data_IF_468496920507
#
_entry.id   IF_468496920507
#
_cell.length_a   1.000
_cell.length_b   1.000
_cell.length_c   1.000
_cell.angle_alpha   90.00
_cell.angle_beta   90.00
_cell.angle_gamma   90.00
#
_symmetry.space_group_name_H-M   'P 1'
#
loop_
_entity.id
_entity.type
_entity.pdbx_description
1 polymer ?
#
# COMPACT_ATOMS: atom_id res chain seq x y z
N UNK A 1 -20.32 66.20 2.02
CA UNK A 1 -20.27 64.35 2.38
C UNK A 1 -19.58 63.45 0.39
N UNK A 2 -18.84 63.10 1.13
CA UNK A 2 -18.34 61.69 0.41
C UNK A 2 -16.57 61.19 0.85
N UNK A 3 -16.45 60.64 2.12
CA UNK A 3 -15.35 59.62 2.53
C UNK A 3 -14.96 58.78 1.58
N UNK A 4 -13.22 59.39 1.18
CA UNK A 4 -12.58 58.04 0.37
C UNK A 4 -12.59 57.32 0.88
N UNK A 5 -13.10 56.05 0.25
CA UNK A 5 -13.07 54.88 1.18
C UNK A 5 -11.12 54.34 0.74
N UNK A 6 -10.67 53.49 2.21
CA UNK A 6 -9.46 53.50 1.91
C UNK A 6 -9.46 51.58 0.92
N UNK A 7 -8.87 51.70 0.37
CA UNK A 7 -8.83 50.41 -0.31
C UNK A 7 -7.50 49.33 0.42
N UNK A 8 -8.15 48.71 1.66
CA UNK A 8 -6.97 47.65 1.89
C UNK A 8 -6.59 46.72 0.95
N UNK A 9 -5.92 46.46 0.03
CA UNK A 9 -4.94 45.35 -0.25
C UNK A 9 -5.02 44.27 0.81
N UNK A 10 -5.67 43.42 1.16
CA UNK A 10 -5.51 42.37 1.69
C UNK A 10 -4.53 41.53 0.46
N UNK A 11 -3.46 41.20 0.27
CA UNK A 11 -2.85 40.25 -0.52
C UNK A 11 -2.73 39.30 -0.02
N UNK A 12 -3.84 38.66 -0.03
CA UNK A 12 -3.62 36.70 0.52
C UNK A 12 -2.72 36.36 -0.63
N UNK A 13 -1.24 35.97 -0.19
CA UNK A 13 -0.33 35.25 -0.74
C UNK A 13 -1.26 34.04 -0.42
N UNK A 14 -1.69 33.45 -2.03
CA UNK A 14 -1.96 32.18 -2.45
C UNK A 14 -0.42 31.16 -2.88
N UNK A 15 -0.49 30.70 -1.32
CA UNK A 15 0.58 29.65 -1.90
C UNK A 15 0.37 28.91 -2.90
N UNK A 16 1.57 29.17 -4.03
CA UNK A 16 1.09 28.57 -5.19
C UNK A 16 2.31 27.31 -5.04
N UNK A 17 1.86 26.18 -4.46
CA UNK A 17 2.43 25.29 -4.97
C UNK A 17 3.13 24.59 -5.89
N UNK A 18 4.40 24.58 -6.12
CA UNK A 18 5.01 24.52 -7.21
C UNK A 18 5.04 22.63 -8.00
N UNK A 19 3.95 22.50 -8.99
CA UNK A 19 3.82 21.34 -9.81
C UNK A 19 4.80 20.61 -9.75
N UNK A 20 5.80 19.50 -9.45
CA UNK A 20 6.50 18.75 -9.80
C UNK A 20 5.99 17.82 -10.69
N UNK A 21 6.62 17.58 -11.95
CA UNK A 21 6.26 16.13 -12.59
C UNK A 21 6.41 15.05 -11.66
N UNK A 22 5.88 13.64 -11.55
CA UNK A 22 6.11 12.60 -11.82
C UNK A 22 6.87 11.65 -11.97
N UNK A 23 8.04 11.66 -11.38
CA UNK A 23 9.43 11.12 -12.06
C UNK A 23 9.16 9.94 -12.62
N UNK A 24 8.46 8.81 -11.75
CA UNK A 24 8.76 7.25 -11.59
C UNK A 24 7.12 6.86 -11.20
N UNK A 25 6.97 5.57 -11.86
CA UNK A 25 5.87 5.08 -11.31
C UNK A 25 5.84 3.97 -9.00
N UNK A 26 6.88 3.25 -9.21
CA UNK A 26 7.39 2.32 -8.75
C UNK A 26 9.04 2.59 -8.21
N UNK A 27 9.65 3.57 -7.83
CA UNK A 27 10.90 3.31 -7.37
C UNK A 27 11.99 3.07 -8.93
N UNK A 28 12.85 2.50 -8.99
CA UNK A 28 13.92 2.69 -9.67
C UNK A 28 14.60 0.99 -9.60
N UNK A 29 15.59 0.31 -10.58
CA UNK A 29 16.25 -0.69 -10.30
C UNK A 29 17.86 -0.43 -9.78
N UNK A 30 18.16 -1.15 -9.71
CA UNK A 30 19.50 -1.42 -8.88
C UNK A 30 20.57 -0.91 -9.84
N UNK A 31 21.21 0.07 -9.35
CA UNK A 31 22.69 0.78 -10.25
C UNK A 31 23.56 0.34 -9.23
N UNK A 32 24.99 0.44 -10.29
CA UNK A 32 26.13 -0.19 -9.52
C UNK A 32 26.30 1.28 -8.32
N UNK A 33 26.53 0.61 -7.32
CA UNK A 33 26.28 1.63 -6.03
C UNK A 33 25.16 1.95 -5.25
N UNK A 34 24.43 0.47 -5.08
CA UNK A 34 22.58 0.81 -4.51
C UNK A 34 22.77 1.78 -3.35
N UNK A 35 21.80 2.92 -3.78
CA UNK A 35 21.57 3.80 -2.53
C UNK A 35 19.88 3.12 -2.17
N UNK A 36 20.47 3.09 -0.57
CA UNK A 36 19.14 2.68 0.09
C UNK A 36 18.42 3.58 0.00
N UNK A 37 16.89 3.44 -0.64
CA UNK A 37 15.16 3.61 -0.50
C UNK A 37 15.34 3.73 -1.88
N UNK A 38 16.09 3.74 -3.18
CA UNK A 38 15.67 3.73 -4.54
C UNK A 38 15.24 2.83 -4.94
N UNK A 39 15.29 1.51 -4.69
CA UNK A 39 15.34 0.32 -5.13
C UNK A 39 14.32 -0.48 -4.00
N UNK A 40 13.98 -0.06 -3.07
CA UNK A 40 13.34 -0.54 -1.88
C UNK A 40 12.42 0.44 -1.08
N UNK A 41 11.39 -0.04 -0.76
CA UNK A 41 10.67 1.05 -0.16
C UNK A 41 9.58 -0.07 0.66
N UNK A 42 9.22 0.14 2.66
CA UNK A 42 8.72 -0.28 3.18
C UNK A 42 7.40 0.51 3.24
N UNK A 43 6.60 -0.27 3.50
CA UNK A 43 5.09 0.46 3.38
C UNK A 43 4.54 -0.53 5.01
N UNK A 44 3.50 0.84 5.50
CA UNK A 44 2.54 0.24 6.62
C UNK A 44 1.51 0.73 5.94
N UNK A 45 0.43 -1.01 6.40
CA UNK A 45 -1.08 -0.83 6.25
C UNK A 45 -1.94 0.17 7.05
N UNK A 46 -2.52 0.93 6.18
CA UNK A 46 -3.58 2.12 6.62
C UNK A 46 -5.26 1.35 7.05
N UNK A 47 -5.49 1.44 8.50
CA UNK A 47 -6.98 1.40 8.63
C UNK A 47 -7.63 2.71 8.90
N UNK A 48 -7.94 3.10 8.23
CA UNK A 48 -8.84 3.95 7.91
C UNK A 48 -10.10 4.08 9.12
N UNK A 49 -10.15 4.91 10.07
CA UNK A 49 -11.44 4.83 10.93
C UNK A 49 -12.78 5.05 10.13
N UNK A 50 -12.82 6.20 9.31
CA UNK A 50 -14.03 6.23 8.45
C UNK A 50 -13.08 6.37 7.03
N UNK A 51 -14.27 6.36 5.98
CA UNK A 51 -13.66 5.93 4.04
C UNK A 51 -12.78 7.23 3.82
N UNK A 52 -11.52 7.24 3.34
CA UNK A 52 -10.72 8.46 2.82
C UNK A 52 -11.81 9.22 1.47
N UNK A 53 -11.74 10.49 1.50
CA UNK A 53 -12.45 11.60 0.42
C UNK A 53 -10.91 11.66 -0.38
N UNK A 54 -11.40 10.74 -1.51
CA UNK A 54 -10.48 10.46 -2.56
C UNK A 54 -10.89 11.83 -3.87
N UNK A 55 -12.84 12.65 -3.19
CA UNK A 55 -12.82 13.58 -4.76
C UNK A 55 -12.22 14.77 -4.85
N UNK A 56 -11.18 15.33 -4.15
CA UNK A 56 -10.58 16.53 -3.90
C UNK A 56 -9.06 16.27 -5.45
N UNK A 57 -9.52 17.05 -6.25
CA UNK A 57 -8.79 16.61 -7.55
C UNK A 57 -8.71 18.46 -8.08
N UNK A 58 -7.45 18.74 -9.43
CA UNK A 58 -7.02 19.57 -9.50
C UNK A 58 -6.23 20.33 -8.52
N UNK A 59 -5.84 21.65 -9.09
CA UNK A 59 -4.44 22.43 -8.66
C UNK A 59 -4.99 22.83 -6.74
N UNK A 60 -4.13 22.57 -6.07
CA UNK A 60 -4.58 22.99 -4.77
C UNK A 60 -5.37 21.98 -4.00
N UNK A 61 -5.46 20.94 -4.37
CA UNK A 61 -6.77 20.17 -4.03
C UNK A 61 -5.96 19.57 -2.40
N UNK A 62 -6.82 19.25 -1.51
CA UNK A 62 -6.71 18.85 -0.35
C UNK A 62 -6.86 17.97 0.38
N UNK A 63 -6.23 16.59 1.04
CA UNK A 63 -6.44 15.38 1.47
C UNK A 63 -6.14 15.03 2.89
N UNK A 64 -7.11 14.41 3.31
CA UNK A 64 -6.95 14.39 4.76
C UNK A 64 -6.76 12.73 5.38
N UNK A 65 -5.66 12.38 5.69
CA UNK A 65 -5.22 10.93 5.83
C UNK A 65 -4.84 10.82 7.71
N UNK A 66 -5.19 12.22 8.27
CA UNK A 66 -4.85 12.15 9.73
C UNK A 66 -5.41 11.45 10.59
N UNK A 67 -6.87 10.76 10.39
CA UNK A 67 -7.54 9.72 10.69
C UNK A 67 -7.12 8.51 10.53
N UNK A 68 -6.55 8.37 9.76
CA UNK A 68 -5.86 6.68 9.40
C UNK A 68 -4.84 6.34 10.10
N UNK A 69 -5.22 4.93 10.97
CA UNK A 69 -3.98 4.30 11.51
C UNK A 69 -3.46 3.59 10.71
N UNK A 70 -2.14 3.84 10.54
CA UNK A 70 -1.03 2.99 9.72
C UNK A 70 -0.37 2.14 10.98
N UNK A 71 -0.60 0.46 10.50
CA UNK A 71 -0.22 -0.31 11.66
C UNK A 71 0.77 -0.55 11.50
N UNK A 72 1.59 -1.12 12.42
CA UNK A 72 3.03 -1.85 12.38
C UNK A 72 2.95 -3.32 11.17
N UNK A 73 1.82 -3.74 10.61
CA UNK A 73 1.95 -4.59 9.69
C UNK A 73 2.62 -3.92 8.30
N UNK A 74 4.03 -4.49 7.98
CA UNK A 74 4.63 -3.70 7.50
C UNK A 74 5.08 -4.91 5.52
N UNK A 75 4.74 -4.26 4.95
CA UNK A 75 4.75 -4.75 3.05
C UNK A 75 6.41 -4.40 2.60
N UNK A 76 7.13 -5.27 2.28
CA UNK A 76 8.11 -4.57 1.77
C UNK A 76 8.61 -4.58 0.31
N UNK A 77 8.43 -3.68 -0.86
CA UNK A 77 8.20 -3.13 -1.75
C UNK A 77 10.08 -3.40 -2.51
N UNK A 78 10.28 -4.71 -2.91
CA UNK A 78 11.74 -4.50 -3.45
C UNK A 78 11.64 -4.30 -5.00
N UNK A 79 12.47 -3.65 -5.96
CA UNK A 79 12.26 -3.64 -7.07
C UNK A 79 13.80 -4.27 -7.68
N UNK A 80 13.98 -5.41 -8.97
CA UNK A 80 15.14 -5.91 -9.44
C UNK A 80 15.07 -6.22 -10.31
N UNK A 81 16.30 -6.77 -11.03
CA UNK A 81 16.48 -7.20 -12.46
C UNK A 81 15.74 -8.98 -12.97
N UNK A 82 14.80 -8.67 -13.61
CA UNK A 82 14.38 -9.85 -13.13
C UNK A 82 14.72 -11.45 -13.94
N UNK A 83 14.54 -12.52 -13.40
CA UNK A 83 15.70 -13.53 -13.57
C UNK A 83 15.00 -14.18 -15.36
N UNK A 84 15.99 -15.36 -15.49
CA UNK A 84 15.88 -16.05 -16.44
C UNK A 84 14.72 -16.42 -16.94
N UNK A 85 13.97 -17.23 -15.54
CA UNK A 85 12.42 -17.85 -16.08
C UNK A 85 11.57 -16.63 -16.39
N UNK A 86 11.35 -15.59 -15.68
CA UNK A 86 10.25 -14.78 -15.57
C UNK A 86 10.72 -13.71 -16.70
N UNK A 87 11.43 -13.27 -17.66
CA UNK A 87 12.02 -12.78 -18.83
C UNK A 87 11.62 -13.90 -20.05
N UNK A 88 11.43 -15.12 -19.72
CA UNK A 88 11.04 -16.29 -20.57
C UNK A 88 9.09 -16.02 -20.73
N UNK A 89 8.77 -16.34 -19.30
CA UNK A 89 7.48 -16.25 -19.26
C UNK A 89 6.70 -14.84 -19.74
N UNK A 90 7.44 -13.83 -19.24
CA UNK A 90 6.64 -12.29 -19.75
C UNK A 90 8.10 -12.07 -21.10
N UNK A 91 7.77 -12.26 -22.18
CA UNK A 91 8.54 -11.36 -22.91
C UNK A 91 8.43 -9.56 -22.86
N UNK A 92 10.21 -9.69 -22.79
CA UNK A 92 10.36 -8.14 -22.65
C UNK A 92 9.57 -7.60 -21.49
N UNK A 93 10.06 -8.06 -20.25
CA UNK A 93 10.22 -7.66 -19.05
C UNK A 93 11.48 -7.67 -18.22
N UNK A 94 11.83 -6.21 -17.48
CA UNK A 94 12.93 -6.01 -17.48
C UNK A 94 12.60 -5.30 -16.15
N UNK A 95 11.72 -5.30 -15.57
CA UNK A 95 11.83 -4.39 -14.21
C UNK A 95 10.97 -5.82 -13.31
N UNK A 96 10.84 -6.11 -12.02
CA UNK A 96 10.09 -6.77 -11.48
C UNK A 96 10.13 -5.83 -10.04
N UNK A 97 9.35 -5.79 -9.43
CA UNK A 97 9.02 -5.48 -7.97
C UNK A 97 8.39 -6.42 -6.98
N UNK A 98 8.87 -7.30 -6.43
CA UNK A 98 8.57 -8.34 -5.43
C UNK A 98 8.07 -7.53 -4.07
N UNK A 99 6.75 -7.98 -3.64
CA UNK A 99 6.00 -7.17 -2.47
C UNK A 99 6.43 -8.76 -1.32
N UNK A 100 6.63 -8.55 -0.35
CA UNK A 100 6.57 -9.01 1.26
C UNK A 100 6.03 -8.37 2.15
N UNK A 101 5.11 -9.65 2.40
CA UNK A 101 4.40 -9.33 3.70
C UNK A 101 5.23 -10.26 4.94
N UNK A 102 5.69 -10.01 5.56
CA UNK A 102 5.96 -10.50 6.55
C UNK A 102 5.44 -11.52 7.49
N UNK A 103 4.51 -11.50 7.65
CA UNK A 103 3.61 -12.23 8.62
C UNK A 103 2.09 -12.20 8.19
N UNK A 104 1.68 -13.71 8.12
CA UNK A 104 2.74 -14.34 7.59
C UNK A 104 3.39 -13.85 5.99
N UNK A 105 4.97 -14.85 6.05
CA UNK A 105 5.09 -14.48 4.81
C UNK A 105 4.92 -15.16 3.38
N UNK A 106 4.44 -14.17 2.86
CA UNK A 106 3.70 -13.95 1.16
C UNK A 106 4.36 -13.65 0.66
N UNK A 107 4.31 -13.58 -0.35
CA UNK A 107 5.06 -13.15 -1.69
C UNK A 107 3.92 -12.94 -2.94
N UNK A 108 4.05 -11.47 -2.95
CA UNK A 108 3.50 -11.33 -4.58
C UNK A 108 4.92 -10.35 -5.51
N UNK A 109 4.04 -10.73 -6.75
CA UNK A 109 5.05 -10.01 -7.86
C UNK A 109 4.52 -9.01 -8.49
N UNK A 110 5.04 -7.89 -9.18
CA UNK A 110 4.62 -7.75 -10.41
C UNK A 110 5.90 -7.45 -11.58
N UNK A 111 5.31 -7.83 -12.44
CA UNK A 111 6.45 -7.80 -13.66
C UNK A 111 5.82 -6.48 -14.67
N UNK A 112 7.04 -6.28 -15.46
CA UNK A 112 6.53 -5.08 -15.78
C UNK A 112 8.09 -4.67 -17.00
N UNK A 113 7.48 -4.16 -18.16
CA UNK A 113 8.54 -3.57 -18.82
C UNK A 113 8.82 -2.15 -18.57
N UNK A 114 9.87 -1.60 -18.23
CA UNK A 114 10.12 0.25 -18.09
C UNK A 114 11.76 0.09 -19.23
N UNK A 115 11.10 0.73 -20.03
CA UNK A 115 11.53 1.13 -21.32
C UNK A 115 11.56 2.51 -21.31
N UNK A 116 12.91 3.79 -21.58
CA UNK A 116 12.81 4.98 -21.52
C UNK A 116 11.98 5.69 -21.16
N UNK A 117 11.63 5.75 -19.86
CA UNK A 117 10.27 6.05 -19.10
C UNK A 117 8.96 5.75 -19.50
N UNK A 118 8.81 4.38 -20.40
CA UNK A 118 7.24 4.15 -20.45
C UNK A 118 7.31 2.97 -19.73
N UNK A 119 6.23 2.70 -18.51
CA UNK A 119 5.96 1.89 -17.64
C UNK A 119 4.75 1.13 -18.11
N UNK A 120 4.70 -0.51 -18.28
CA UNK A 120 3.90 -1.25 -18.79
C UNK A 120 4.00 -2.27 -17.83
N UNK A 121 2.67 -2.71 -16.96
CA UNK A 121 2.52 -4.15 -16.55
C UNK A 121 2.32 -5.30 -17.66
N UNK A 122 3.37 -6.29 -17.83
CA UNK A 122 2.97 -7.42 -17.96
C UNK A 122 2.00 -8.72 -17.54
N UNK A 123 2.51 -8.51 -16.05
CA UNK A 123 2.13 -9.48 -15.12
C UNK A 123 1.56 -8.76 -13.22
N UNK A 124 0.69 -8.97 -12.16
CA UNK A 124 0.16 -8.48 -11.52
C UNK A 124 -0.45 -9.47 -10.77
N UNK A 125 0.63 -9.75 -9.64
CA UNK A 125 -0.56 -10.95 -8.05
C UNK A 125 -1.06 -10.33 -7.79
N UNK A 126 -2.21 -10.04 -7.40
CA UNK A 126 -3.28 -9.27 -6.93
C UNK A 126 -3.63 -10.63 -5.60
N UNK A 127 -4.18 -9.97 -4.47
CA UNK A 127 -4.62 -10.51 -3.65
C UNK A 127 -5.87 -11.46 -3.40
N UNK A 128 -6.55 -10.88 -4.39
CA UNK A 128 -8.11 -11.75 -5.04
C UNK A 128 -7.81 -12.40 -6.46
N UNK A 129 -6.82 -11.65 -7.33
CA UNK A 129 -6.60 -11.80 -8.56
C UNK A 129 -5.50 -12.29 -9.11
N UNK A 130 -4.86 -12.64 -9.63
CA UNK A 130 -3.68 -12.50 -10.92
C UNK A 130 -4.12 -12.31 -12.38
N UNK A 131 -3.50 -11.47 -12.51
CA UNK A 131 -3.37 -10.75 -14.22
C UNK A 131 -2.70 -11.07 -14.75
N UNK A 132 -2.34 -11.76 -15.82
CA UNK A 132 -1.19 -11.99 -17.00
C UNK A 132 -1.74 -11.62 -18.08
N UNK A 133 -1.24 -10.21 -18.53
CA UNK A 133 -1.41 -9.41 -19.44
C UNK A 133 -0.65 -9.93 -21.36
N UNK A 134 -0.85 -11.18 -21.35
CA UNK A 134 -0.52 -11.81 -22.94
C UNK A 134 -0.92 -11.43 -23.66
N UNK A 135 -2.37 -10.52 -23.63
CA UNK A 135 -2.35 -10.47 -24.96
C UNK A 135 -2.02 -9.08 -25.47
N UNK A 136 -2.45 -7.75 -24.39
CA UNK A 136 -2.01 -6.37 -24.42
C UNK A 136 -1.60 -6.27 -23.11
N UNK A 137 -0.26 -5.77 -22.44
CA UNK A 137 -0.02 -5.54 -21.45
C UNK A 137 -0.48 -3.97 -21.30
N UNK A 138 -0.46 -3.81 -19.86
CA UNK A 138 -1.46 -2.75 -19.29
C UNK A 138 -0.44 -1.03 -18.94
N UNK A 139 -0.28 -0.69 -19.68
CA UNK A 139 0.70 0.47 -20.20
C UNK A 139 -0.10 1.48 -19.14
N UNK A 140 0.99 1.97 -18.36
CA UNK A 140 0.42 2.69 -17.00
C UNK A 140 0.54 4.50 -17.30
N UNK A 141 1.78 4.29 -18.04
CA UNK A 141 2.15 6.00 -18.56
C UNK A 141 3.59 6.21 -18.78
N UNK A 142 3.58 7.00 -19.37
CA UNK A 142 4.90 7.89 -19.84
C UNK A 142 6.02 8.60 -18.82
N UNK A 143 6.40 8.35 -17.86
CA UNK A 143 7.54 9.09 -17.01
C UNK A 143 8.84 9.91 -17.44
N UNK A 144 9.19 10.87 -17.16
CA UNK A 144 8.31 11.93 -16.35
C UNK A 144 6.91 12.33 -16.56
N UNK A 145 5.78 12.44 -16.03
CA UNK A 145 4.68 12.84 -16.49
C UNK A 145 4.42 14.05 -15.99
N UNK A 146 3.45 14.79 -16.54
CA UNK A 146 3.43 16.36 -16.36
C UNK A 146 1.54 16.56 -15.86
N UNK A 147 1.19 17.63 -14.89
CA UNK A 147 0.31 17.59 -14.50
C UNK A 147 -0.91 17.97 -16.10
N UNK A 148 -2.08 17.14 -16.02
CA UNK A 148 -2.83 17.19 -16.91
C UNK A 148 -2.79 15.92 -17.89
N UNK A 149 -1.11 15.16 -17.05
CA UNK A 149 -1.70 13.75 -18.54
C UNK A 149 -2.76 13.11 -18.31
N UNK A 150 -2.86 12.47 -19.32
CA UNK A 150 -4.40 11.58 -19.56
C UNK A 150 -3.75 10.54 -20.35
N UNK A 151 -4.08 9.41 -20.23
CA UNK A 151 -4.33 8.23 -21.09
C UNK A 151 -4.89 7.20 -20.91
N UNK A 152 -5.33 6.47 -22.18
CA UNK A 152 -6.10 5.31 -22.20
C UNK A 152 -5.39 4.31 -23.01
N UNK A 153 -5.30 2.97 -22.78
CA UNK A 153 -4.85 1.77 -22.63
C UNK A 153 -5.35 0.53 -23.04
N UNK A 154 -5.89 0.09 -23.79
CA UNK A 154 -6.51 -1.29 -23.92
C UNK A 154 -5.40 -2.69 -22.86
N UNK A 155 -6.25 -3.45 -22.53
CA UNK A 155 -5.50 -4.19 -22.06
C UNK A 155 -6.24 -5.59 -22.02
N UNK A 156 -5.18 -6.83 -21.91
CA UNK A 156 -5.99 -8.39 -21.98
C UNK A 156 -5.25 -9.05 -21.90
N UNK A 157 -5.37 -10.61 -21.71
CA UNK A 157 -4.75 -11.71 -21.28
C UNK A 157 -5.77 -12.92 -20.33
N UNK A 158 -4.79 -13.31 -19.21
CA UNK A 158 -5.38 -14.50 -18.76
C UNK A 158 -5.51 -13.74 -17.17
N UNK A 159 -6.37 -14.58 -16.29
CA UNK A 159 -6.92 -14.09 -14.70
C UNK A 159 -6.67 -15.62 -14.22
N UNK A 160 -6.25 -15.85 -13.18
CA UNK A 160 -6.70 -16.48 -12.27
C UNK A 160 -7.30 -15.54 -10.60
N UNK A 161 -8.45 -16.43 -10.61
CA UNK A 161 -8.91 -15.75 -9.42
C UNK A 161 -8.24 -16.77 -8.06
N UNK A 162 -8.29 -16.46 -7.19
CA UNK A 162 -7.59 -16.93 -6.06
C UNK A 162 -8.33 -17.03 -4.74
N UNK A 163 -9.73 -16.72 -4.79
CA UNK A 163 -10.54 -16.60 -3.61
C UNK A 163 -11.09 -17.44 -2.64
N UNK A 164 -11.93 -17.26 -1.80
CA UNK A 164 -12.44 -17.76 -0.99
C UNK A 164 -13.47 -19.15 -1.45
N UNK A 165 -14.23 -19.23 -2.69
CA UNK A 165 -15.02 -20.13 -3.84
C UNK A 165 -14.40 -20.64 -4.46
N UNK A 166 -12.47 -20.68 -4.49
CA UNK A 166 -11.62 -21.68 -5.07
C UNK A 166 -10.91 -21.11 -6.41
N UNK A 167 -10.26 -21.42 -6.63
CA UNK A 167 -9.97 -21.08 -7.65
C UNK A 167 -10.56 -21.46 -9.08
N UNK A 168 -10.95 -20.55 -10.07
CA UNK A 168 -10.72 -20.50 -11.44
C UNK A 168 -10.37 -19.24 -12.85
N UNK A 169 -9.71 -20.03 -13.58
CA UNK A 169 -8.92 -19.17 -14.34
C UNK A 169 -10.04 -18.60 -15.87
N UNK A 170 -9.66 -17.74 -16.73
CA UNK A 170 -10.20 -17.06 -17.69
C UNK A 170 -9.20 -16.12 -18.24
N UNK A 171 -9.96 -15.82 -19.21
CA UNK A 171 -9.51 -14.18 -20.20
C UNK A 171 -10.28 -13.06 -19.52
N UNK A 172 -9.55 -12.02 -19.93
CA UNK A 172 -10.06 -10.79 -19.76
C UNK A 172 -9.45 -9.93 -20.78
N UNK A 173 -10.36 -8.65 -21.52
CA UNK A 173 -10.15 -7.62 -21.51
C UNK A 173 -10.67 -6.18 -21.21
N UNK A 174 -9.99 -5.45 -21.35
CA UNK A 174 -10.68 -3.90 -20.93
C UNK A 174 -9.76 -2.57 -21.15
N UNK A 175 -9.44 -1.75 -20.24
CA UNK A 175 -8.52 -0.88 -20.35
C UNK A 175 -8.09 -0.50 -19.07
N UNK A 176 -6.99 0.45 -19.32
CA UNK A 176 -6.44 0.77 -18.18
C UNK A 176 -6.29 2.43 -18.70
N UNK A 177 -6.94 3.44 -17.69
CA UNK A 177 -6.51 4.57 -17.85
C UNK A 177 -5.71 5.32 -16.49
N UNK A 178 -4.65 6.08 -17.06
CA UNK A 178 -3.94 7.06 -15.98
C UNK A 178 -4.03 8.69 -16.43
N UNK A 179 -4.26 8.88 -15.12
CA UNK A 179 -4.84 10.77 -14.81
C UNK A 179 -3.41 11.17 -13.88
N UNK A 180 -2.91 12.34 -14.20
CA UNK A 180 -2.08 13.28 -13.28
C UNK A 180 -2.88 14.18 -12.99
N UNK A 181 -3.85 14.11 -12.33
CA UNK A 181 -5.14 14.63 -11.92
C UNK A 181 -5.54 15.88 -10.67
N UNK A 182 -4.31 15.74 -10.03
CA UNK A 182 -4.09 16.95 -8.93
C UNK A 182 -2.89 16.62 -8.15
N UNK A 183 -2.86 17.90 -7.80
CA UNK A 183 -1.79 18.56 -6.95
C UNK A 183 -2.04 19.19 -5.41
N UNK A 184 -1.35 19.07 -4.53
CA UNK A 184 -1.71 20.00 -3.61
C UNK A 184 -1.54 19.50 -2.02
N UNK A 185 -2.42 19.89 -0.83
CA UNK A 185 -1.89 19.08 0.53
C UNK A 185 -2.11 18.09 0.91
N UNK A 186 -1.30 16.74 1.39
CA UNK A 186 -1.77 16.09 2.12
C UNK A 186 -1.46 15.98 3.58
N UNK A 187 -2.28 15.77 4.37
CA UNK A 187 -2.56 15.75 5.99
C UNK A 187 -2.27 14.40 6.65
N UNK A 188 -1.41 13.41 7.10
CA UNK A 188 -1.37 12.57 7.45
C UNK A 188 -0.63 12.27 8.78
N UNK A 189 -0.63 10.97 9.42
CA UNK A 189 -0.03 10.38 11.08
C UNK A 189 1.09 10.18 10.34
N UNK A 190 2.35 11.02 10.59
CA UNK A 190 3.98 10.53 10.57
C UNK A 190 4.13 9.46 11.17
N UNK A 191 5.55 9.10 11.36
CA UNK A 191 5.43 7.29 11.72
C UNK A 191 5.95 7.73 13.57
N UNK A 192 6.35 8.54 14.37
CA UNK A 192 5.77 9.13 15.75
C UNK A 192 3.99 9.21 15.65
N UNK A 193 3.62 9.27 15.00
CA UNK A 193 1.90 9.49 15.20
C UNK A 193 1.67 11.18 15.35
N UNK A 194 2.39 11.77 15.25
CA UNK A 194 2.13 12.71 14.98
C UNK A 194 1.34 13.69 13.76
N UNK A 195 0.39 14.54 13.69
CA UNK A 195 0.03 15.19 12.11
C UNK A 195 0.97 15.84 11.88
N UNK A 196 0.89 15.75 10.26
CA UNK A 196 2.28 16.44 9.63
C UNK A 196 0.96 16.59 8.35
N UNK A 197 1.93 17.48 7.79
CA UNK A 197 1.38 17.57 6.34
C UNK A 197 2.88 17.27 5.10
N UNK A 198 2.37 17.09 3.85
CA UNK A 198 3.08 17.30 2.55
C UNK A 198 2.69 17.88 1.22
N UNK A 199 3.78 18.33 0.40
CA UNK A 199 2.99 18.66 -1.05
C UNK A 199 2.96 17.55 -1.72
N UNK A 200 1.65 17.06 -2.65
CA UNK A 200 1.83 15.91 -2.78
C UNK A 200 1.67 16.24 -4.20
N UNK A 201 1.60 15.36 -5.42
CA UNK A 201 1.46 14.76 -6.90
C UNK A 201 0.42 13.83 -6.37
N UNK A 202 -0.61 13.70 -7.46
CA UNK A 202 -1.95 12.55 -7.48
C UNK A 202 -1.35 12.20 -8.72
N UNK A 203 -1.60 10.76 -9.05
CA UNK A 203 -1.93 9.86 -10.15
C UNK A 203 -2.65 9.25 -10.38
N UNK A 204 -3.90 9.10 -10.39
CA UNK A 204 -5.47 8.44 -10.57
C UNK A 204 -4.65 7.41 -11.15
N UNK A 205 -5.07 5.83 -11.49
CA UNK A 205 -5.38 4.83 -12.39
C UNK A 205 -6.33 4.05 -11.94
N UNK A 206 -7.25 4.19 -13.10
CA UNK A 206 -8.76 3.16 -13.23
C UNK A 206 -8.27 1.81 -14.78
N UNK A 207 -8.96 0.85 -13.91
CA UNK A 207 -8.36 -0.33 -14.28
C UNK A 207 -10.18 -0.82 -14.93
N UNK A 208 -10.92 -1.31 -15.91
CA UNK A 208 -11.88 -1.48 -16.16
C UNK A 208 -11.89 -3.10 -17.05
N UNK A 209 -11.84 -4.14 -16.28
CA UNK A 209 -11.94 -5.18 -17.27
C UNK A 209 -13.10 -6.40 -17.18
N UNK A 210 -13.29 -6.84 -18.09
CA UNK A 210 -14.46 -7.96 -18.44
C UNK A 210 -13.67 -9.14 -18.66
N UNK A 211 -14.51 -10.06 -17.76
CA UNK A 211 -14.27 -11.11 -17.60
C UNK A 211 -14.81 -12.23 -18.30
N UNK A 212 -14.51 -13.65 -18.51
CA UNK A 212 -14.93 -14.61 -19.32
C UNK A 212 -14.53 -15.84 -19.08
N UNK A 213 -14.80 -16.87 -18.79
CA UNK A 213 -14.68 -17.99 -18.44
C UNK A 213 -15.11 -19.02 -19.71
N UNK A 214 -14.58 -20.56 -20.03
CA UNK A 214 -14.49 -20.94 -20.89
C UNK A 214 -15.62 -21.07 -21.63
N UNK A 215 -16.78 -21.35 -20.66
CA UNK A 215 -18.02 -21.46 -21.14
C UNK A 215 -18.92 -20.01 -20.95
N UNK A 216 -18.63 -19.40 -20.36
CA UNK A 216 -19.51 -17.85 -20.12
C UNK A 216 -18.68 -16.48 -20.69
N UNK A 217 -19.00 -16.20 -22.08
CA UNK A 217 -18.45 -14.84 -22.09
C UNK A 217 -18.74 -13.72 -21.42
N UNK A 218 -18.37 -12.98 -20.89
CA UNK A 218 -19.10 -11.86 -19.86
C UNK A 218 -19.71 -12.25 -18.80
N UNK A 219 -18.67 -12.73 -17.90
CA UNK A 219 -18.81 -14.03 -16.69
C UNK A 219 -18.97 -12.75 -15.37
N UNK A 220 -18.40 -12.13 -15.53
CA UNK A 220 -18.03 -10.71 -15.14
C UNK A 220 -17.40 -9.47 -14.96
N UNK A 221 -17.07 -8.66 -14.49
CA UNK A 221 -16.14 -7.25 -14.30
C UNK A 221 -15.14 -7.42 -13.04
N UNK A 222 -14.56 -6.86 -13.27
CA UNK A 222 -13.26 -6.55 -12.05
C UNK A 222 -13.09 -4.67 -12.62
N UNK A 223 -13.41 -4.20 -11.14
CA UNK A 223 -13.21 -2.65 -11.63
C UNK A 223 -11.72 -2.28 -10.87
N UNK A 224 -11.45 -1.49 -10.94
CA UNK A 224 -9.78 -1.05 -10.04
C UNK A 224 -9.35 0.36 -9.98
N UNK A 225 -9.61 0.83 -8.81
CA UNK A 225 -9.39 2.71 -8.93
C UNK A 225 -8.36 2.36 -7.70
N UNK A 226 -7.13 2.87 -8.32
CA UNK A 226 -5.62 3.42 -7.15
C UNK A 226 -5.62 4.64 -7.76
N UNK A 227 -4.94 5.76 -6.48
CA UNK A 227 -4.66 6.82 -5.91
C UNK A 227 -3.13 6.90 -5.63
N UNK A 228 -2.37 6.96 -6.56
CA UNK A 228 -1.16 6.91 -5.69
C UNK A 228 -0.58 8.98 -5.90
N UNK A 229 0.12 9.07 -4.28
CA UNK A 229 0.41 10.06 -3.99
C UNK A 229 1.91 10.46 -4.20
N UNK A 230 2.86 11.16 -4.73
CA UNK A 230 3.68 11.38 -5.11
C UNK A 230 4.62 12.64 -3.86
N UNK A 231 4.89 12.40 -2.70
CA UNK A 231 5.91 13.73 -2.24
C UNK A 231 6.67 14.54 -3.18
N UNK A 232 6.92 15.75 -2.95
CA UNK A 232 7.73 16.62 -3.43
C UNK A 232 9.29 16.70 -3.08
N UNK A 233 9.44 15.83 -2.03
CA UNK A 233 10.72 15.41 -1.39
C UNK A 233 11.80 14.46 -2.26
N UNK A 234 12.84 13.90 -1.49
CA UNK A 234 13.57 12.49 -2.33
C UNK A 234 12.57 11.31 -2.10
N UNK A 235 11.66 11.73 -1.61
CA UNK A 235 10.82 10.41 -1.79
C UNK A 235 10.55 10.09 -2.48
N UNK A 236 10.16 11.52 -3.94
CA UNK A 236 9.08 11.29 -4.84
C UNK A 236 9.29 10.94 -6.25
N UNK A 237 9.85 9.23 -6.03
CA UNK A 237 10.37 8.29 -7.26
C UNK A 237 9.48 6.93 -6.49
N UNK A 238 9.00 6.72 -5.43
CA UNK A 238 7.71 5.89 -4.99
C UNK A 238 6.68 6.65 -4.11
N UNK A 239 5.54 5.94 -4.20
CA UNK A 239 4.04 6.67 -3.92
C UNK A 239 4.21 6.75 -2.74
N UNK A 240 4.36 7.74 -1.83
CA UNK A 240 4.46 8.36 -0.54
C UNK A 240 3.10 7.47 0.19
N UNK A 241 1.95 7.57 -0.65
CA UNK A 241 0.65 7.23 0.01
C UNK A 241 -0.46 6.49 -1.20
N UNK A 242 -0.67 5.23 -0.99
CA UNK A 242 -1.65 4.48 -2.27
C UNK A 242 -2.79 4.21 -1.78
N UNK A 243 -3.79 4.57 -2.05
CA UNK A 243 -5.44 3.73 -1.76
C UNK A 243 -6.07 3.03 -2.96
N UNK A 244 -6.12 1.80 -2.95
CA UNK A 244 -6.63 0.99 -3.90
C UNK A 244 -7.64 0.37 -3.76
N UNK A 245 -9.11 0.89 -4.54
CA UNK A 245 -9.65 0.15 -4.25
C UNK A 245 -10.58 -0.66 -5.95
N UNK A 246 -10.73 -2.11 -5.39
CA UNK A 246 -11.11 -3.20 -6.27
C UNK A 246 -12.00 -3.89 -5.68
N UNK A 247 -13.08 -3.63 -6.63
CA UNK A 247 -14.63 -4.38 -6.79
C UNK A 247 -14.28 -5.48 -8.30
N UNK A 248 -14.88 -6.77 -7.55
CA UNK A 248 -14.72 -7.67 -8.13
C UNK A 248 -16.29 -8.38 -8.39
N UNK A 249 -17.17 -8.36 -9.27
CA UNK A 249 -18.45 -9.12 -9.37
C UNK A 249 -18.56 -10.20 -10.91
N UNK A 250 -18.93 -11.43 -10.09
CA UNK A 250 -18.94 -12.47 -11.03
C UNK A 250 -20.75 -12.94 -11.00
N UNK A 251 -21.68 -12.55 -11.29
CA UNK A 251 -22.67 -12.94 -10.76
C UNK A 251 -22.97 -14.04 -10.94
N UNK A 252 -22.71 -14.68 -11.68
CA UNK A 252 -22.70 -16.41 -12.04
C UNK A 252 -21.92 -17.37 -11.02
N UNK A 253 -21.55 -16.70 -10.52
CA UNK A 253 -20.39 -17.60 -9.25
C UNK A 253 -21.39 -17.25 -8.19
N UNK A 254 -22.06 -15.96 -8.22
CA UNK A 254 -22.34 -15.30 -6.41
C UNK A 254 -21.34 -14.04 -6.24
N UNK A 255 -19.91 -13.74 -6.76
CA UNK A 255 -18.58 -13.44 -6.59
C UNK A 255 -19.18 -11.95 -6.44
N UNK A 256 -19.26 -11.27 -5.19
CA UNK A 256 -18.81 -9.91 -5.36
C UNK A 256 -18.67 -9.36 -3.91
N UNK A 257 -17.30 -8.86 -4.49
CA UNK A 257 -16.22 -8.44 -3.26
C UNK A 257 -15.79 -7.32 -3.65
N UNK A 258 -14.85 -6.47 -2.52
CA UNK A 258 -14.71 -5.08 -2.83
C UNK A 258 -13.52 -5.12 -1.60
N UNK A 259 -12.37 -4.33 -2.02
CA UNK A 259 -11.63 -4.70 -1.51
C UNK A 259 -10.67 -3.62 -1.35
N UNK A 260 -10.43 -2.93 -0.19
CA UNK A 260 -9.12 -1.74 -0.13
C UNK A 260 -8.18 -1.87 0.35
N UNK A 261 -7.17 -1.65 -0.47
CA UNK A 261 -6.12 -1.16 0.63
C UNK A 261 -5.35 -0.06 0.41
N UNK A 262 -5.10 0.65 1.45
CA UNK A 262 -4.45 1.43 2.03
C UNK A 262 -2.94 1.31 2.10
N UNK A 263 -2.06 2.35 1.89
CA UNK A 263 -0.64 2.22 2.71
C UNK A 263 0.14 3.51 2.35
N UNK A 264 1.10 3.55 3.30
CA UNK A 264 1.69 4.86 3.56
C UNK A 264 3.24 3.88 3.68
N UNK A 265 4.07 4.40 3.06
CA UNK A 265 5.40 4.54 2.70
C UNK A 265 6.36 5.38 4.37
N UNK A 266 7.19 4.71 4.37
CA UNK A 266 8.05 5.00 5.64
C UNK A 266 8.29 6.87 5.75
N UNK A 267 8.81 7.86 6.55
CA UNK A 267 8.94 9.00 6.14
C UNK A 267 10.19 9.39 6.16
N UNK A 268 11.53 8.39 6.41
CA UNK A 268 12.70 7.89 6.15
C UNK A 268 13.29 6.73 5.65
N UNK A 269 14.08 6.85 4.33
CA UNK A 269 14.59 5.53 4.45
C UNK A 269 15.88 4.79 5.22
N UNK A 270 16.56 6.07 5.64
CA UNK A 270 17.73 5.46 6.81
C UNK A 270 16.99 4.67 8.42
N UNK A 271 15.93 4.17 8.07
CA UNK A 271 15.32 3.70 9.28
C UNK A 271 15.28 2.00 9.19
N UNK A 272 15.97 1.30 10.03
CA UNK A 272 15.65 0.14 9.88
C UNK A 272 14.06 -0.09 10.47
N UNK A 273 13.55 -0.72 9.92
CA UNK A 273 12.09 -1.02 10.76
C UNK A 273 11.83 -1.24 12.36
N UNK A 274 13.07 -1.80 12.77
CA UNK A 274 13.55 -2.09 13.76
C UNK A 274 13.92 -0.90 14.29
N UNK A 275 14.20 0.13 14.41
CA UNK A 275 14.45 1.54 15.09
C UNK A 275 13.15 2.23 15.71
N UNK A 276 11.62 1.47 14.79
CA UNK A 276 10.64 1.66 15.80
C UNK A 276 9.68 0.95 16.61
N UNK A 277 10.65 -0.12 16.33
CA UNK A 277 9.78 -1.00 17.49
C UNK A 277 10.68 -0.44 19.21
N UNK A 278 11.76 0.06 19.44
CA UNK A 278 12.05 0.45 20.34
C UNK A 278 10.99 1.72 21.55
N UNK A 279 10.03 1.53 20.92
CA UNK A 279 8.97 1.46 22.27
C UNK A 279 8.26 0.76 22.99
N UNK A 280 8.61 -0.73 22.58
CA UNK A 280 7.76 -2.07 23.34
C UNK A 280 8.28 -2.95 23.33
N UNK A 281 8.76 -3.54 24.04
CA UNK A 281 9.89 -5.09 24.38
C UNK A 281 9.19 -6.12 24.75
N UNK A 282 9.36 -7.41 24.72
CA UNK A 282 8.43 -8.01 25.90
C UNK A 282 9.70 -9.05 25.98
N UNK A 283 9.64 -10.26 27.71
CA UNK A 283 10.75 -10.64 28.21
C UNK A 283 10.11 -11.16 29.48
N UNK A 284 10.68 -12.40 29.78
CA UNK A 284 11.84 -13.44 29.04
C UNK A 284 11.31 -13.83 27.60
N UNK A 285 11.74 -13.74 26.88
CA UNK A 285 11.44 -14.75 25.49
C UNK A 285 12.73 -15.10 25.07
N UNK A 286 12.66 -16.69 25.38
CA UNK A 286 11.76 -17.72 25.70
C UNK A 286 11.14 -17.65 27.12
N UNK A 287 10.01 -17.89 27.68
CA UNK A 287 9.15 -17.94 28.83
C UNK A 287 9.01 -19.04 29.37
N UNK A 288 8.78 -19.27 30.39
CA UNK A 288 8.05 -20.66 31.22
C UNK A 288 6.79 -19.97 31.97
N UNK A 289 7.21 -18.73 32.27
CA UNK A 289 5.46 -18.62 33.74
C UNK A 289 4.79 -17.72 33.52
N UNK A 290 5.91 -16.25 33.08
CA UNK A 290 4.95 -15.11 32.86
C UNK A 290 5.57 -14.18 31.88
N UNK A 291 5.04 -13.56 31.18
CA UNK A 291 5.57 -12.72 29.75
C UNK A 291 5.31 -11.09 30.81
N UNK A 292 6.65 -10.46 30.28
CA UNK A 292 6.43 -8.61 30.52
C UNK A 292 6.47 -8.32 29.48
N UNK A 293 5.95 -7.05 29.39
CA UNK A 293 5.92 -5.76 28.53
C UNK A 293 6.74 -4.97 28.69
N UNK A 294 7.61 -4.46 28.61
CA UNK A 294 8.23 -3.23 28.77
C UNK A 294 7.56 -2.07 27.94
N UNK A 295 7.18 -0.76 28.35
CA UNK A 295 6.50 -0.35 27.16
C UNK A 295 6.75 1.00 27.84
N UNK A 296 6.87 2.51 26.88
CA UNK A 296 7.59 3.94 27.39
C UNK A 296 5.88 4.40 27.80
N UNK A 297 4.61 3.73 27.29
CA UNK A 297 3.19 4.15 27.40
C UNK A 297 2.55 3.70 28.07
N UNK A 298 1.69 3.85 28.82
CA UNK A 298 0.71 3.42 29.69
C UNK A 298 0.13 2.32 29.00
N UNK A 299 0.07 0.73 29.14
CA UNK A 299 -1.24 -0.11 28.85
C UNK A 299 -2.00 -0.31 29.34
N UNK A 300 -3.16 -0.19 28.06
CA UNK A 300 -4.76 -0.69 28.70
C UNK A 300 -4.49 -2.23 28.85
N UNK A 301 -4.04 -3.07 28.23
CA UNK A 301 -4.24 -4.64 28.49
C UNK A 301 -3.63 -5.39 27.70
N UNK A 302 -3.31 -6.54 27.64
CA UNK A 302 -2.20 -7.18 27.31
C UNK A 302 -3.09 -8.54 26.85
N UNK A 303 -3.16 -9.00 25.34
CA UNK A 303 -3.79 -10.29 25.11
C UNK A 303 -3.25 -11.51 24.53
N UNK A 304 -3.36 -12.53 25.04
CA UNK A 304 -2.82 -13.72 24.52
C UNK A 304 -3.46 -14.64 23.28
N UNK A 305 -2.78 -15.34 22.36
CA UNK A 305 -3.10 -15.64 21.12
C UNK A 305 -2.36 -16.76 21.03
N UNK A 306 -3.07 -17.95 20.27
CA UNK A 306 -2.63 -18.99 19.73
C UNK A 306 -1.67 -18.60 18.37
N UNK A 307 -1.52 -19.45 18.00
CA UNK A 307 -0.62 -19.11 16.14
C UNK A 307 -1.70 -18.97 15.42
N UNK A 308 -2.65 -19.90 15.28
CA UNK A 308 -3.77 -19.58 14.56
C UNK A 308 -4.63 -18.50 14.94
N UNK A 309 -4.00 -17.35 15.73
CA UNK A 309 -5.04 -16.31 15.96
C UNK A 309 -6.02 -16.55 16.93
N UNK A 310 -6.52 -17.59 17.55
CA UNK A 310 -7.65 -17.93 18.39
C UNK A 310 -7.49 -16.86 19.81
N UNK A 311 -8.06 -15.82 20.30
CA UNK A 311 -7.46 -15.45 21.41
C UNK A 311 -7.70 -16.30 23.08
N UNK A 312 -6.87 -16.17 23.46
CA UNK A 312 -6.85 -17.31 24.94
C UNK A 312 -6.59 -16.99 25.93
N UNK A 313 -6.51 -15.97 26.18
CA UNK A 313 -6.02 -15.01 27.89
C UNK A 313 -6.42 -13.60 27.18
N UNK A 314 -6.17 -12.29 28.59
CA UNK A 314 -6.09 -11.23 28.89
C UNK A 314 -5.95 -10.63 29.64
N UNK A 315 -5.11 -9.93 30.00
CA UNK A 315 -4.45 -9.38 31.27
C UNK A 315 -4.66 -8.13 31.37
N UNK A 316 -5.02 -7.16 32.18
CA UNK A 316 -4.96 -5.60 32.38
C UNK A 316 -3.20 -5.30 32.89
N UNK A 317 -2.96 -4.24 32.63
CA UNK A 317 -1.20 -3.73 33.05
C UNK A 317 -0.03 -4.79 31.44
N UNK A 318 0.91 -4.93 32.26
CA UNK A 318 1.96 -4.96 31.51
C UNK A 318 2.44 -6.07 31.61
N UNK A 319 2.29 -7.37 31.62
CA UNK A 319 2.18 -9.08 32.19
C UNK A 319 1.13 -9.72 32.08
N UNK A 320 1.77 -10.66 31.55
CA UNK A 320 0.37 -12.31 31.34
C UNK A 320 1.31 -13.59 31.93
N UNK A 321 0.10 -14.15 32.49
CA UNK A 321 0.79 -15.44 32.64
C UNK A 321 0.27 -16.64 31.38
N UNK A 322 1.29 -17.50 31.31
CA UNK A 322 1.55 -18.22 30.46
C UNK A 322 2.01 -19.53 31.17
N UNK A 323 1.59 -19.78 31.90
CA UNK A 323 2.10 -21.03 32.78
C UNK A 323 1.23 -22.28 31.85
N UNK A 324 0.39 -22.19 32.08
CA UNK A 324 -1.13 -23.15 31.67
C UNK A 324 -0.67 -23.25 30.10
N UNK A 325 0.21 -22.79 29.30
CA UNK A 325 0.40 -23.01 28.10
C UNK A 325 1.61 -24.50 27.73
N UNK A 326 1.20 -25.04 27.02
CA UNK A 326 2.17 -26.21 26.09
C UNK A 326 3.23 -25.33 25.48
N UNK A 327 3.78 -25.80 25.46
CA UNK A 327 5.92 -25.09 24.67
C UNK A 327 5.35 -25.70 23.23
N UNK A 328 6.02 -24.15 22.83
CA UNK A 328 5.37 -23.60 21.44
C UNK A 328 5.18 -22.12 21.13
N UNK A 329 5.25 -21.68 20.13
CA UNK A 329 5.24 -20.33 19.09
C UNK A 329 3.68 -19.76 19.92
N UNK A 330 3.67 -18.74 20.34
CA UNK A 330 2.51 -17.93 20.97
C UNK A 330 2.62 -16.74 20.29
N UNK A 331 1.43 -15.84 20.15
CA UNK A 331 1.48 -14.26 20.05
C UNK A 331 1.08 -13.36 20.98
N UNK A 332 1.17 -12.46 21.03
CA UNK A 332 0.67 -11.34 22.61
C UNK A 332 0.21 -10.22 21.68
N UNK A 333 -0.61 -9.59 21.91
CA UNK A 333 -1.19 -7.91 21.70
C UNK A 333 -0.89 -7.49 22.67
N UNK A 334 -0.56 -6.18 22.61
CA UNK A 334 -0.52 -4.78 23.29
C UNK A 334 -1.23 -4.03 23.02
N UNK A 335 -1.93 -3.65 24.01
CA UNK A 335 -3.35 -2.61 23.56
C UNK A 335 -2.25 -1.58 24.29
N UNK A 336 -2.16 -0.15 23.66
CA UNK A 336 -1.75 1.52 24.54
C UNK A 336 -2.77 2.39 24.31
N UNK A 337 -4.45 1.76 24.03
CA UNK A 337 -5.48 2.66 23.77
C UNK A 337 -5.64 3.68 22.64
N UNK A 338 -4.04 3.72 21.79
CA UNK A 338 -4.63 4.24 20.36
C UNK A 338 -3.78 3.38 19.75
N UNK A 339 -3.75 1.86 19.53
CA UNK A 339 -3.42 0.97 18.61
C UNK A 339 -3.46 -0.67 19.47
N UNK A 340 -3.54 -1.67 18.45
CA UNK A 340 -2.55 -3.17 19.49
C UNK A 340 -1.46 -2.96 18.77
N UNK A 341 -0.19 -3.50 19.22
CA UNK A 341 0.68 -4.01 18.53
C UNK A 341 1.23 -5.61 18.88
N UNK A 342 1.56 -6.71 18.21
CA UNK A 342 1.44 -7.90 18.04
C UNK A 342 3.13 -8.00 18.34
N UNK A 343 3.33 -9.11 19.21
CA UNK A 343 4.89 -9.76 19.49
C UNK A 343 4.83 -11.11 19.42
N UNK A 344 5.94 -11.79 19.08
CA UNK A 344 5.60 -13.36 18.91
C UNK A 344 6.47 -13.90 19.83
N UNK A 345 6.67 -14.70 20.68
CA UNK A 345 6.91 -15.45 21.78
C UNK A 345 7.00 -16.89 22.06
N UNK A 346 8.24 -17.19 22.28
CA UNK A 346 8.28 -18.98 22.57
C UNK A 346 7.56 -19.51 23.98
N UNK A 347 7.14 -20.32 24.23
CA UNK A 347 6.83 -21.07 25.76
C UNK A 347 7.91 -21.97 25.47
N UNK A 348 8.31 -22.27 27.04
CA UNK A 348 9.52 -23.14 27.57
C UNK A 348 8.09 -24.51 27.61
#
# INVERSE_FOLDING_TARGET
>A
MKRKLLLSFFVFSIAAYAQQPISHFQGTLPVSGDVDGVTERFYFRGIPSVPVDQSPQGVNASWDFSAVSFILDHHDYKNSIPDSQATTNYPGCNFQTTITEDIPEETANVYANYTDGAYSILRADGEIMTLDYSVNNAFVGQFPMDYGYISSDATGGNFTYNGSLGTFQGTFAGTLDSYFDAYGTLSYKNDDGVTASTTVSRLKVTQVISLSVPFLPDAGNLIQTSYYYFSEDEFGIWPFIRSIETTLVVPILGINENLVILEKGTDAFLGTPDATLASVSIYPNPTSSVLHVNSQHLLKSVELFSIDGKKISKSPGNSIDVSNLNSGLYRVGIDNGSGIIYKKFIKK
#
